data_IF_869038246696
#
_entry.id   IF_869038246696
#
_cell.length_a   1.000
_cell.length_b   1.000
_cell.length_c   1.000
_cell.angle_alpha   90.00
_cell.angle_beta   90.00
_cell.angle_gamma   90.00
#
_symmetry.space_group_name_H-M   'P 1'
#
loop_
_entity.id
_entity.type
_entity.pdbx_description
1 polymer ?
#
# COMPACT_ATOMS: atom_id res chain seq x y z
N UNK A 1 -9.27 20.39 -30.99
CA UNK A 1 -8.98 19.50 -30.03
C UNK A 1 -9.40 18.05 -31.08
N UNK A 2 -8.07 17.12 -31.36
CA UNK A 2 -8.61 15.93 -31.57
C UNK A 2 -8.71 14.76 -30.13
N UNK A 3 -10.49 14.62 -30.10
CA UNK A 3 -10.63 13.69 -28.99
C UNK A 3 -9.73 12.41 -29.35
N UNK A 4 -9.03 11.80 -27.87
CA UNK A 4 -8.70 10.89 -27.72
C UNK A 4 -9.00 9.68 -27.77
N UNK A 5 -9.13 8.93 -28.51
CA UNK A 5 -9.70 7.24 -28.99
C UNK A 5 -10.22 6.80 -27.48
N UNK A 6 -11.42 6.54 -26.99
CA UNK A 6 -11.42 5.76 -25.59
C UNK A 6 -10.88 4.59 -25.41
N UNK A 7 -10.54 3.85 -24.43
CA UNK A 7 -9.67 2.86 -24.50
C UNK A 7 -11.25 1.52 -24.70
N UNK A 8 -11.10 0.60 -25.70
CA UNK A 8 -11.75 -0.39 -25.65
C UNK A 8 -12.45 -1.23 -24.11
N UNK A 9 -14.05 -1.63 -24.48
CA UNK A 9 -14.35 -1.89 -22.97
C UNK A 9 -13.68 -3.30 -22.84
N UNK A 10 -13.39 -3.97 -21.75
CA UNK A 10 -12.91 -4.96 -21.43
C UNK A 10 -13.92 -5.98 -21.78
N UNK A 11 -13.07 -7.40 -22.53
CA UNK A 11 -14.08 -7.98 -23.26
C UNK A 11 -14.76 -9.22 -22.48
N UNK A 12 -14.33 -9.29 -21.32
CA UNK A 12 -15.00 -10.41 -19.80
C UNK A 12 -15.20 -9.27 -19.39
N UNK A 13 -16.33 -9.86 -18.48
CA UNK A 13 -17.25 -9.61 -17.00
C UNK A 13 -16.17 -9.44 -15.92
N UNK A 14 -15.04 -10.38 -15.59
CA UNK A 14 -14.01 -9.77 -14.64
C UNK A 14 -13.37 -8.87 -15.31
N UNK A 15 -12.91 -8.29 -16.45
CA UNK A 15 -12.33 -6.96 -16.78
C UNK A 15 -13.33 -5.64 -16.38
N UNK A 16 -14.65 -5.87 -17.05
CA UNK A 16 -15.46 -4.87 -16.88
C UNK A 16 -15.58 -4.88 -15.17
N UNK A 17 -15.15 -5.67 -13.70
CA UNK A 17 -15.64 -5.66 -12.78
C UNK A 17 -14.22 -4.82 -12.39
N UNK A 18 -13.47 -5.61 -12.75
CA UNK A 18 -11.81 -4.71 -12.06
C UNK A 18 -11.97 -2.87 -12.86
N UNK A 19 -12.36 -2.57 -14.16
CA UNK A 19 -12.62 -1.29 -14.50
C UNK A 19 -13.43 -0.97 -13.34
N UNK A 20 -14.35 -0.94 -13.08
CA UNK A 20 -15.65 -0.03 -12.23
C UNK A 20 -14.98 0.04 -10.92
N UNK A 21 -13.89 -1.15 -10.57
CA UNK A 21 -13.92 -0.83 -9.14
C UNK A 21 -12.39 -0.08 -9.31
N UNK A 22 -11.68 -0.17 -10.44
CA UNK A 22 -10.98 1.32 -10.47
C UNK A 22 -11.52 2.88 -10.88
N UNK A 23 -12.14 3.01 -11.48
CA UNK A 23 -13.28 4.11 -11.33
C UNK A 23 -13.82 4.39 -10.14
N UNK A 24 -14.51 3.19 -9.07
CA UNK A 24 -15.08 3.65 -7.77
C UNK A 24 -13.72 4.11 -6.66
N UNK A 25 -12.14 3.71 -7.03
CA UNK A 25 -11.48 3.93 -6.03
C UNK A 25 -10.64 5.72 -6.73
N UNK A 26 -10.93 5.45 -7.99
CA UNK A 26 -10.66 7.06 -8.20
C UNK A 26 -11.32 7.88 -8.24
N UNK A 27 -12.90 8.09 -7.61
CA UNK A 27 -13.66 8.59 -7.26
C UNK A 27 -13.86 8.84 -5.75
N UNK A 28 -13.39 8.03 -5.37
CA UNK A 28 -13.08 8.05 -3.41
C UNK A 28 -11.96 9.08 -3.52
N UNK A 29 -10.97 9.14 -4.50
CA UNK A 29 -9.74 10.20 -4.14
C UNK A 29 -10.10 11.35 -4.63
N UNK A 30 -11.55 11.78 -4.63
CA UNK A 30 -12.24 13.04 -4.85
C UNK A 30 -12.29 13.29 -6.30
N UNK A 31 -11.72 12.88 -7.26
CA UNK A 31 -12.28 13.22 -8.91
C UNK A 31 -13.53 12.91 -8.70
N UNK A 32 -13.88 14.28 -9.67
CA UNK A 32 -15.50 14.85 -10.14
C UNK A 32 -15.90 14.09 -11.87
N UNK A 33 -15.87 13.21 -11.59
CA UNK A 33 -15.53 12.50 -13.13
C UNK A 33 -17.37 11.53 -13.22
N UNK A 34 -18.03 11.45 -14.07
CA UNK A 34 -19.33 10.88 -14.51
C UNK A 34 -19.24 9.16 -14.88
N UNK A 35 -18.32 9.13 -15.70
CA UNK A 35 -18.00 7.94 -16.12
C UNK A 35 -16.37 7.36 -16.36
N UNK A 36 -16.38 6.28 -16.63
CA UNK A 36 -14.98 6.11 -16.57
C UNK A 36 -14.15 6.45 -18.21
N UNK A 37 -15.02 6.83 -19.13
CA UNK A 37 -14.38 7.81 -20.70
C UNK A 37 -14.04 8.92 -20.10
N UNK A 38 -15.11 9.81 -19.23
CA UNK A 38 -14.77 11.24 -18.59
C UNK A 38 -13.55 11.17 -18.10
N UNK A 39 -12.97 9.83 -17.49
CA UNK A 39 -12.21 10.06 -16.31
C UNK A 39 -10.52 9.78 -16.90
N UNK A 40 -10.60 8.78 -18.41
CA UNK A 40 -9.90 8.43 -19.21
C UNK A 40 -9.65 9.82 -19.90
N UNK A 41 -10.25 10.66 -20.47
CA UNK A 41 -10.14 11.50 -21.42
C UNK A 41 -9.56 12.84 -21.05
N UNK A 42 -9.67 13.00 -19.32
CA UNK A 42 -9.15 13.76 -18.29
C UNK A 42 -7.81 13.46 -17.84
N UNK A 43 -7.60 12.61 -17.97
CA UNK A 43 -5.45 12.17 -17.41
C UNK A 43 -4.68 11.47 -18.79
N UNK A 44 -5.71 10.60 -19.42
CA UNK A 44 -4.67 9.81 -20.59
C UNK A 44 -3.69 11.05 -21.25
N UNK A 45 -4.12 11.97 -21.94
CA UNK A 45 -3.50 13.16 -22.36
C UNK A 45 -2.36 13.73 -21.42
N UNK A 46 -2.16 13.25 -20.38
CA UNK A 46 -0.92 14.11 -19.58
C UNK A 46 -0.38 12.74 -18.31
N UNK A 47 0.64 11.79 -19.02
CA UNK A 47 1.15 10.98 -18.54
C UNK A 47 1.71 11.30 -16.98
N UNK A 48 2.26 12.41 -16.54
CA UNK A 48 2.55 12.49 -15.33
C UNK A 48 0.96 12.55 -14.31
N UNK A 49 -0.26 12.89 -14.78
CA UNK A 49 -1.55 13.18 -13.84
C UNK A 49 -2.06 12.04 -13.86
N UNK A 50 -1.98 11.13 -15.14
CA UNK A 50 -2.51 10.07 -15.14
C UNK A 50 -1.95 8.84 -14.11
N UNK A 51 -0.28 8.72 -14.20
CA UNK A 51 0.50 8.50 -13.33
C UNK A 51 0.11 8.40 -11.37
N UNK A 52 -0.18 9.90 -11.48
CA UNK A 52 -0.86 10.54 -10.25
C UNK A 52 -1.64 9.85 -9.70
N UNK A 53 -2.89 9.88 -10.61
CA UNK A 53 -4.31 9.25 -10.01
C UNK A 53 -3.76 7.49 -9.63
N UNK A 54 -3.06 7.15 -10.82
CA UNK A 54 -2.83 5.54 -10.21
C UNK A 54 -2.15 5.19 -8.70
N UNK A 55 -1.33 6.53 -8.41
CA UNK A 55 -0.72 6.61 -7.14
C UNK A 55 -1.52 6.54 -6.13
N UNK A 56 -2.67 7.00 -6.35
CA UNK A 56 -4.00 7.37 -5.40
C UNK A 56 -4.47 6.90 -5.29
N UNK A 57 -5.24 5.74 -6.58
CA UNK A 57 -5.75 5.13 -6.23
C UNK A 57 -5.30 3.58 -5.46
N UNK A 58 -4.18 3.33 -5.73
CA UNK A 58 -3.11 2.27 -5.33
C UNK A 58 -3.19 2.46 -3.82
N UNK A 59 -2.68 3.75 -3.05
CA UNK A 59 -3.16 3.78 -2.05
C UNK A 59 -4.15 4.00 -1.31
N UNK A 60 -5.45 4.23 -1.43
CA UNK A 60 -7.03 3.97 -1.28
C UNK A 60 -7.63 2.36 -1.51
N UNK A 61 -6.81 1.51 -2.64
CA UNK A 61 -6.83 0.40 -2.53
C UNK A 61 -6.16 -0.61 -1.54
N UNK A 62 -4.81 0.06 -1.36
CA UNK A 62 -4.35 -0.79 -0.50
C UNK A 62 -4.53 -0.50 1.26
N UNK A 63 -4.71 0.92 1.24
CA UNK A 63 -5.39 0.94 2.77
C UNK A 63 -6.80 0.36 3.00
N UNK A 64 -7.56 -0.17 1.77
CA UNK A 64 -8.69 -1.08 1.85
C UNK A 64 -8.64 -2.46 2.12
N UNK A 65 -6.99 -2.87 1.82
CA UNK A 65 -6.78 -4.08 2.25
C UNK A 65 -6.91 -4.93 0.82
N UNK A 66 -6.78 -4.15 -0.69
CA UNK A 66 -6.64 -4.93 -1.28
C UNK A 66 -4.86 -5.76 -1.24
N UNK A 67 -4.83 -6.69 -1.50
CA UNK A 67 -3.38 -6.90 -2.06
C UNK A 67 -2.52 -6.81 -2.97
N UNK A 68 -1.41 -6.41 -3.03
CA UNK A 68 -0.71 -5.96 -4.00
C UNK A 68 -0.93 -6.42 -5.50
N UNK A 69 -0.74 -8.17 -5.64
CA UNK A 69 -1.18 -8.35 -6.47
C UNK A 69 -2.77 -8.00 -7.56
N UNK A 70 -4.24 -7.95 -6.58
CA UNK A 70 -4.81 -6.92 -7.21
C UNK A 70 -4.96 -5.64 -7.17
N UNK A 71 -4.25 -5.04 -6.95
CA UNK A 71 -3.63 -3.41 -7.12
C UNK A 71 -3.01 -3.42 -8.38
N UNK A 72 -2.32 -4.08 -8.56
CA UNK A 72 -1.49 -4.17 -10.09
C UNK A 72 -2.50 -4.50 -10.78
N UNK A 73 -3.62 -5.48 -11.15
CA UNK A 73 -4.80 -5.72 -12.22
C UNK A 73 -5.91 -4.83 -11.82
N UNK A 74 -5.62 -3.75 -10.82
CA UNK A 74 -6.80 -2.40 -10.72
C UNK A 74 -5.76 -1.44 -11.97
N UNK A 75 -4.52 -1.20 -11.35
CA UNK A 75 -3.61 -0.52 -12.62
C UNK A 75 -3.45 -0.44 -14.18
N UNK A 76 -3.80 -1.95 -14.25
CA UNK A 76 -3.58 -2.28 -15.65
C UNK A 76 -5.03 -1.70 -16.17
N UNK A 77 -6.07 -1.43 -15.44
CA UNK A 77 -7.42 -0.57 -16.08
C UNK A 77 -7.21 1.10 -15.57
N UNK A 78 -6.05 1.68 -15.43
CA UNK A 78 -5.90 3.10 -15.43
C UNK A 78 -5.82 3.68 -16.80
N UNK A 79 -5.62 5.31 -16.65
CA UNK A 79 -5.52 5.89 -17.79
C UNK A 79 -4.04 5.72 -18.21
N UNK A 80 -3.58 5.86 -17.65
CA UNK A 80 -1.82 5.30 -18.07
C UNK A 80 -1.57 3.81 -18.98
N UNK A 81 -2.32 3.15 -18.42
CA UNK A 81 -1.74 1.85 -19.07
C UNK A 81 -3.07 1.37 -19.81
N UNK A 82 -4.00 1.96 -19.67
CA UNK A 82 -4.75 1.70 -21.00
C UNK A 82 -4.41 2.98 -22.47
N UNK A 83 -3.89 4.06 -22.42
CA UNK A 83 -3.59 5.28 -23.03
C UNK A 83 -2.05 4.44 -23.59
N UNK A 84 -1.26 3.83 -23.26
CA UNK A 84 0.21 3.32 -23.46
C UNK A 84 -0.44 2.38 -24.14
N UNK A 85 -1.64 1.32 -23.86
CA UNK A 85 -1.50 0.37 -24.96
C UNK A 85 -2.80 0.68 -25.66
N UNK A 86 -3.66 1.72 -25.29
CA UNK A 86 -4.96 1.94 -26.98
C UNK A 86 -4.14 2.01 -28.43
N UNK A 87 -3.63 1.93 -28.75
CA UNK A 87 -2.85 2.26 -30.38
C UNK A 87 -1.86 1.29 -30.34
N UNK A 88 -1.88 0.28 -29.53
CA UNK A 88 -0.75 -0.80 -30.21
C UNK A 88 -1.82 -2.30 -30.52
N UNK A 89 -1.10 -2.49 -31.98
CA UNK A 89 -1.27 -3.85 -32.30
C UNK A 89 -0.99 -5.07 -31.07
N UNK A 90 -1.75 -6.08 -31.11
CA UNK A 90 -1.86 -7.28 -30.31
C UNK A 90 0.04 -8.03 -29.99
N UNK A 91 0.63 -7.69 -31.07
CA UNK A 91 2.01 -7.87 -30.74
C UNK A 91 2.67 -6.79 -30.34
N UNK A 92 2.42 -6.01 -30.34
CA UNK A 92 3.37 -4.60 -29.64
C UNK A 92 2.57 -4.31 -28.37
N UNK A 93 1.73 -4.94 -28.25
CA UNK A 93 0.76 -4.46 -26.72
C UNK A 93 1.80 -6.35 -25.97
N UNK A 94 2.16 -7.29 -26.64
CA UNK A 94 2.50 -8.60 -25.79
C UNK A 94 3.64 -7.71 -25.72
N UNK A 95 4.68 -7.11 -26.58
CA UNK A 95 5.98 -6.80 -26.26
C UNK A 95 6.18 -5.64 -25.11
N UNK A 96 5.04 -4.46 -24.84
CA UNK A 96 4.87 -3.69 -23.89
C UNK A 96 4.14 -4.39 -22.54
N UNK A 97 3.86 -5.48 -22.34
CA UNK A 97 3.24 -5.86 -21.35
C UNK A 97 4.20 -6.32 -20.19
N UNK A 98 5.49 -6.46 -20.49
CA UNK A 98 6.22 -6.76 -19.38
C UNK A 98 6.89 -5.27 -18.64
N UNK A 99 6.89 -4.01 -19.84
CA UNK A 99 7.23 -2.55 -18.73
C UNK A 99 5.93 -2.34 -18.56
N UNK A 100 4.59 -2.22 -18.78
CA UNK A 100 3.56 -2.08 -18.08
C UNK A 100 3.36 -2.70 -16.79
N UNK A 101 3.32 -4.27 -16.87
CA UNK A 101 3.40 -5.17 -15.18
C UNK A 101 4.63 -3.95 -14.43
N UNK A 102 5.59 -3.73 -14.78
CA UNK A 102 6.68 -3.35 -14.56
C UNK A 102 6.47 -1.79 -13.65
N UNK A 103 5.93 -1.13 -14.45
CA UNK A 103 5.53 -0.14 -14.19
C UNK A 103 4.08 0.30 -13.14
N UNK A 104 3.34 -0.85 -13.01
CA UNK A 104 2.20 -1.05 -11.91
C UNK A 104 3.00 -1.98 -10.68
N UNK A 105 4.07 -2.70 -10.38
CA UNK A 105 4.15 -3.57 -9.42
C UNK A 105 5.32 -2.12 -8.88
N UNK A 106 6.05 -1.46 -9.71
CA UNK A 106 6.64 -0.44 -8.63
C UNK A 106 5.97 0.92 -8.26
N UNK A 107 4.93 1.00 -9.05
CA UNK A 107 3.74 1.93 -8.54
C UNK A 107 3.01 1.44 -7.03
N UNK A 108 3.11 0.42 -6.87
CA UNK A 108 2.69 -0.47 -5.70
C UNK A 108 3.87 -0.84 -4.87
N UNK A 109 5.46 -0.70 -5.01
CA UNK A 109 5.89 -0.43 -4.12
C UNK A 109 6.58 0.56 -3.47
N UNK A 110 6.22 1.61 -4.55
CA UNK A 110 6.52 2.73 -3.87
C UNK A 110 5.06 3.58 -3.39
N UNK A 111 4.12 3.37 -3.03
CA UNK A 111 2.88 3.62 -2.41
C UNK A 111 3.06 3.07 -0.92
N UNK A 112 3.46 1.32 -1.00
CA UNK A 112 3.56 0.85 -0.09
C UNK A 112 4.22 1.67 1.12
N UNK A 113 5.57 1.69 0.67
CA UNK A 113 7.28 2.22 0.89
C UNK A 113 6.91 3.66 1.65
N UNK A 114 5.90 4.30 1.21
CA UNK A 114 5.63 5.30 1.04
C UNK A 114 4.75 5.97 2.51
N UNK A 115 3.93 4.55 2.88
CA UNK A 115 3.06 4.60 3.89
C UNK A 115 3.30 3.98 4.88
N UNK A 116 4.91 3.11 4.60
CA UNK A 116 5.49 2.35 5.79
C UNK A 116 6.19 3.51 6.22
N UNK A 117 7.08 4.43 5.36
CA UNK A 117 7.71 5.23 5.75
C UNK A 117 6.42 6.45 6.85
N UNK A 118 5.47 7.00 6.42
CA UNK A 118 4.52 8.04 6.98
C UNK A 118 5.15 7.30 8.71
N UNK A 119 4.21 6.14 8.69
CA UNK A 119 4.06 5.32 10.41
C UNK A 119 5.14 5.67 10.94
N UNK A 120 6.15 5.19 10.49
CA UNK A 120 7.64 4.78 10.92
C UNK A 120 8.09 6.59 11.33
N UNK A 121 7.67 7.65 10.19
CA UNK A 121 8.11 9.00 10.68
C UNK A 121 6.92 9.14 11.74
N UNK A 122 5.84 8.49 12.15
CA UNK A 122 5.30 8.70 13.22
C UNK A 122 5.42 8.18 14.27
N UNK A 123 6.38 7.30 14.48
CA UNK A 123 6.62 6.69 15.89
C UNK A 123 7.84 6.80 16.19
N UNK A 124 8.92 7.27 14.88
CA UNK A 124 10.34 7.39 14.92
C UNK A 124 10.67 8.96 15.58
N UNK A 125 10.01 10.20 15.20
CA UNK A 125 10.03 11.41 14.83
C UNK A 125 10.84 12.23 13.93
N UNK A 126 11.88 11.22 13.52
CA UNK A 126 13.05 11.28 12.95
C UNK A 126 13.33 11.27 11.19
N UNK A 127 13.11 10.18 10.91
CA UNK A 127 13.00 10.15 9.38
C UNK A 127 11.91 10.43 8.61
N UNK A 128 13.03 10.80 7.69
CA UNK A 128 11.81 11.55 6.35
C UNK A 128 12.08 11.49 4.55
N UNK A 129 12.51 9.93 5.01
CA UNK A 129 12.99 9.67 4.00
C UNK A 129 13.10 7.92 3.86
N UNK A 130 12.18 7.25 3.24
CA UNK A 130 12.43 5.79 3.28
C UNK A 130 14.13 5.12 2.76
N UNK A 131 14.92 5.37 2.31
CA UNK A 131 16.64 5.48 2.13
C UNK A 131 16.95 5.45 3.50
N UNK A 132 17.16 6.61 4.02
CA UNK A 132 17.21 7.00 5.83
C UNK A 132 16.87 6.13 6.48
N UNK A 133 15.55 5.54 6.46
CA UNK A 133 15.08 4.20 7.08
C UNK A 133 15.32 2.93 7.27
N UNK A 134 15.95 2.80 5.88
CA UNK A 134 16.53 1.84 5.78
C UNK A 134 17.67 1.64 6.01
N UNK A 135 18.53 2.60 5.91
CA UNK A 135 20.39 2.84 6.25
C UNK A 135 20.11 2.62 7.99
N UNK A 136 19.48 3.16 8.32
CA UNK A 136 19.05 3.19 10.05
C UNK A 136 19.38 1.89 10.75
N UNK A 137 18.41 1.21 9.82
CA UNK A 137 17.81 -0.23 11.07
C UNK A 137 17.75 -1.45 10.46
N UNK A 138 18.31 -1.56 8.85
CA UNK A 138 18.84 -2.64 7.95
C UNK A 138 20.21 -3.50 9.00
N UNK A 139 21.36 -2.34 9.54
CA UNK A 139 22.04 -3.27 10.47
C UNK A 139 21.97 -3.91 11.72
N UNK A 140 20.76 -3.53 12.47
CA UNK A 140 20.54 -4.30 13.61
C UNK A 140 19.09 -5.08 13.01
N UNK A 141 18.78 -6.63 13.13
CA UNK A 141 17.18 -7.08 12.96
C UNK A 141 16.57 -6.85 14.04
N UNK A 142 16.95 -6.60 15.54
CA UNK A 142 16.36 -6.25 16.89
C UNK A 142 15.49 -5.11 16.64
N UNK A 143 16.29 -4.02 15.45
CA UNK A 143 15.92 -2.77 16.05
C UNK A 143 15.20 -2.95 14.95
N UNK A 144 14.65 -3.19 13.93
CA UNK A 144 14.24 -3.66 12.47
C UNK A 144 13.09 -3.79 13.15
N UNK A 145 13.13 -5.12 13.88
CA UNK A 145 11.42 -6.03 14.34
C UNK A 145 11.07 -4.83 15.19
N UNK A 146 11.92 -3.88 16.06
CA UNK A 146 11.02 -3.48 17.15
C UNK A 146 10.48 -2.24 16.08
N UNK A 147 10.90 -1.60 15.55
CA UNK A 147 10.46 -0.44 14.48
C UNK A 147 8.61 -1.29 13.92
N UNK A 148 9.03 -2.35 12.99
CA UNK A 148 8.03 -2.83 12.69
C UNK A 148 6.93 -3.11 13.89
N UNK A 149 6.81 -3.48 14.95
CA UNK A 149 6.01 -3.77 16.37
C UNK A 149 5.39 -2.65 16.39
N UNK A 150 6.03 -1.25 16.60
CA UNK A 150 6.00 -0.01 16.69
C UNK A 150 4.95 0.68 15.56
N UNK A 151 5.38 0.33 14.26
CA UNK A 151 4.83 0.74 12.85
C UNK A 151 3.26 -0.04 13.05
N UNK A 152 3.35 -1.29 13.44
CA UNK A 152 2.16 -2.11 13.32
C UNK A 152 0.93 -1.40 14.18
N UNK A 153 1.85 -1.34 15.63
CA UNK A 153 0.49 -0.80 16.96
C UNK A 153 0.16 0.71 16.04
N UNK A 154 0.91 1.38 15.54
CA UNK A 154 0.34 2.84 14.81
C UNK A 154 -1.18 2.27 14.04
N UNK A 155 -0.40 1.59 12.65
CA UNK A 155 -1.05 1.32 11.78
C UNK A 155 -2.37 0.52 12.02
N UNK A 156 -2.47 0.11 13.17
CA UNK A 156 -4.16 -0.86 14.00
C UNK A 156 -4.41 0.14 14.65
N UNK A 157 -3.87 0.94 15.23
CA UNK A 157 -4.82 2.11 16.23
C UNK A 157 -5.17 3.63 14.85
N UNK A 158 -4.02 2.95 13.90
CA UNK A 158 -4.91 3.96 12.72
C UNK A 158 -6.17 3.52 12.17
N UNK A 159 -6.74 2.59 12.51
CA UNK A 159 -7.88 1.68 12.31
C UNK A 159 -7.92 0.38 10.66
N UNK A 160 -5.99 0.55 10.51
CA UNK A 160 -5.52 -0.34 9.26
C UNK A 160 -6.35 -1.50 10.12
N UNK A 161 -6.86 -2.70 8.53
CA UNK A 161 -7.14 -3.95 9.07
C UNK A 161 -5.83 -4.93 9.05
N UNK A 162 -5.92 -6.01 9.79
CA UNK A 162 -4.53 -6.98 9.96
C UNK A 162 -4.05 -6.97 8.60
N UNK A 163 -4.43 -7.30 7.65
CA UNK A 163 -4.43 -7.67 6.50
C UNK A 163 -3.43 -6.80 5.67
N UNK A 164 -4.58 -5.38 5.86
CA UNK A 164 -3.58 -4.10 5.37
C UNK A 164 -2.24 -3.97 5.93
N UNK A 165 -1.95 -4.09 7.36
CA UNK A 165 -1.12 -3.96 8.03
C UNK A 165 0.21 -5.13 7.51
N UNK A 166 -0.06 -6.87 7.53
CA UNK A 166 0.57 -7.28 7.12
C UNK A 166 1.26 -7.37 6.23
N UNK A 167 0.67 -6.54 5.00
CA UNK A 167 0.89 -5.97 3.38
C UNK A 167 2.07 -5.01 3.63
N UNK A 168 1.75 -3.99 4.54
CA UNK A 168 2.75 -2.78 5.23
C UNK A 168 3.84 -3.10 5.39
N UNK A 169 4.13 -4.16 6.20
CA UNK A 169 5.46 -4.97 7.21
C UNK A 169 6.53 -5.57 5.66
N UNK A 170 6.00 -5.58 5.17
CA UNK A 170 6.75 -6.15 3.75
C UNK A 170 7.15 -5.12 3.58
N UNK A 171 7.40 -4.06 3.56
CA UNK A 171 8.19 -2.76 3.17
C UNK A 171 8.86 -2.38 4.45
N UNK A 172 8.57 -3.20 5.39
CA UNK A 172 9.85 -2.83 6.50
C UNK A 172 11.32 -2.94 6.30
N UNK A 173 12.04 -2.27 7.06
CA UNK A 173 13.78 -2.39 6.59
C UNK A 173 13.89 -3.99 6.84
N UNK A 174 13.77 -4.56 7.85
CA UNK A 174 13.67 -5.98 8.11
C UNK A 174 13.68 -6.66 6.77
N UNK A 175 12.00 -7.16 6.80
CA UNK A 175 11.46 -7.52 5.46
C UNK A 175 11.96 -7.17 4.15
N UNK A 176 12.22 -5.87 3.78
CA UNK A 176 12.88 -5.31 2.67
C UNK A 176 15.01 -6.24 2.51
N UNK A 177 15.35 -6.12 3.54
CA UNK A 177 16.38 -6.87 3.61
C UNK A 177 16.15 -8.35 3.60
N UNK A 178 15.83 -9.43 4.37
CA UNK A 178 15.79 -10.54 4.07
C UNK A 178 15.16 -10.84 2.88
N UNK A 179 14.08 -10.14 2.53
CA UNK A 179 13.84 -10.54 1.16
C UNK A 179 15.00 -10.20 -0.34
N UNK A 180 15.05 -9.15 -0.51
CA UNK A 180 16.34 -8.48 -1.14
C UNK A 180 17.72 -8.98 -1.66
N UNK A 181 18.24 -9.31 -0.15
CA UNK A 181 19.53 -9.43 0.05
C UNK A 181 20.00 -10.95 0.62
N UNK A 182 19.28 -11.35 1.97
CA UNK A 182 18.99 -12.88 1.79
C UNK A 182 18.06 -13.76 1.06
N UNK A 183 17.45 -13.05 0.37
CA UNK A 183 16.92 -13.95 -0.63
C UNK A 183 15.79 -15.15 -0.13
N UNK A 184 15.36 -14.36 1.46
CA UNK A 184 13.72 -15.13 2.14
C UNK A 184 13.13 -15.12 1.41
N UNK A 185 12.18 -16.29 1.34
CA UNK A 185 11.16 -16.36 0.21
C UNK A 185 9.47 -15.50 0.75
N UNK A 186 8.79 -14.97 -0.28
CA UNK A 186 7.76 -14.07 -0.03
C UNK A 186 7.04 -15.04 1.18
N UNK A 187 6.98 -15.84 1.13
CA UNK A 187 5.96 -16.55 2.20
C UNK A 187 6.39 -16.32 3.42
N UNK A 188 7.48 -16.86 3.89
CA UNK A 188 8.62 -16.49 5.24
C UNK A 188 8.53 -15.35 5.63
N UNK A 189 8.29 -14.19 4.40
CA UNK A 189 8.16 -13.00 5.23
C UNK A 189 6.70 -12.80 5.56
N UNK A 190 5.57 -13.05 4.51
CA UNK A 190 4.57 -12.81 4.66
C UNK A 190 4.16 -13.57 6.30
N UNK A 191 4.84 -14.88 6.57
CA UNK A 191 4.06 -15.30 7.59
C UNK A 191 4.86 -14.75 9.01
N UNK A 192 6.11 -13.54 8.65
CA UNK A 192 6.52 -12.54 9.81
C UNK A 192 5.67 -12.03 10.13
N UNK A 193 5.25 -11.18 8.75
CA UNK A 193 4.23 -10.03 8.94
C UNK A 193 3.18 -10.40 9.57
N UNK A 194 1.88 -11.51 9.31
CA UNK A 194 1.23 -11.78 9.97
C UNK A 194 0.97 -12.30 11.50
N UNK A 195 2.34 -12.91 11.65
CA UNK A 195 2.78 -13.53 13.06
C UNK A 195 2.92 -11.46 14.11
N UNK A 196 4.10 -10.71 13.30
CA UNK A 196 4.30 -9.50 14.03
C UNK A 196 2.78 -9.16 14.65
N UNK A 197 2.01 -9.01 13.16
CA UNK A 197 0.28 -7.94 13.66
C UNK A 197 -0.27 -8.95 14.45
N UNK A 198 -0.43 -10.30 14.54
CA UNK A 198 -1.37 -10.98 15.88
C UNK A 198 -0.76 -10.83 16.65
N UNK A 199 0.66 -10.82 17.18
CA UNK A 199 1.60 -10.16 18.31
C UNK A 199 0.93 -8.95 19.34
N UNK A 200 1.31 -8.21 17.87
CA UNK A 200 1.00 -6.67 18.32
C UNK A 200 -0.76 -6.52 18.64
N UNK A 201 -1.55 -7.13 18.19
CA UNK A 201 -2.76 -7.33 17.92
C UNK A 201 -3.23 -8.01 20.23
N UNK A 202 -2.40 -9.16 19.96
CA UNK A 202 -2.98 -9.85 21.40
C UNK A 202 -2.33 -8.96 22.72
N UNK A 203 -1.24 -7.86 22.81
CA UNK A 203 -0.54 -7.34 23.61
C UNK A 203 -1.71 -6.10 24.40
N UNK A 204 -2.22 -5.28 22.33
CA UNK A 204 -3.35 -4.33 23.11
C UNK A 204 -4.70 -4.64 23.40
N UNK A 205 -5.08 -6.02 22.74
CA UNK A 205 -6.29 -6.40 23.65
C UNK A 205 -6.06 -6.94 24.70
N UNK A 206 -4.66 -7.27 25.65
CA UNK A 206 -3.98 -7.46 27.13
C UNK A 206 -4.10 -6.47 27.68
N UNK A 207 -3.73 -4.72 26.94
CA UNK A 207 -3.61 -3.75 27.48
C UNK A 207 -4.86 -3.01 27.59
N UNK A 208 -6.22 -3.43 27.23
CA UNK A 208 -7.61 -2.60 27.05
C UNK A 208 -8.46 -3.44 28.26
N UNK A 209 -8.03 -5.07 28.15
CA UNK A 209 -8.90 -5.73 29.55
C UNK A 209 -8.26 -5.61 31.10
N UNK A 210 -7.66 -4.58 31.15
CA UNK A 210 -6.40 -4.71 32.80
C UNK A 210 -7.76 -3.07 32.91
N UNK A 211 -8.74 -3.54 34.00
CA UNK A 211 -9.25 -2.32 35.12
C UNK A 211 -7.94 -1.48 35.32
N UNK A 212 -8.05 0.08 35.46
CA UNK A 212 -6.99 0.82 36.16
C UNK A 212 -6.98 0.30 37.17
N UNK A 213 -5.56 -0.09 37.67
CA UNK A 213 -5.45 -0.24 39.21
C UNK A 213 -5.21 1.02 39.90
N UNK A 214 -6.50 1.56 40.11
CA UNK A 214 -6.78 2.31 41.37
C UNK A 214 -5.92 2.32 42.24
N UNK A 215 -4.61 3.84 42.13
CA UNK A 215 -3.89 3.72 42.84
C UNK A 215 -4.37 4.35 44.51
N UNK A 216 -4.21 3.19 45.18
CA UNK A 216 -4.87 3.50 46.59
C UNK A 216 -3.72 4.20 47.00
N UNK A 217 -4.14 5.66 47.24
CA UNK A 217 -3.33 6.43 48.25
C UNK A 217 -3.43 5.68 50.00
N UNK A 218 -2.67 4.70 49.91
CA UNK A 218 -2.63 4.34 51.54
C UNK A 218 -1.39 5.49 51.93
N UNK A 219 -2.14 6.97 52.10
CA UNK A 219 -1.35 7.83 53.07
C UNK A 219 -2.05 7.37 54.25
N UNK A 220 -0.54 6.79 55.28
CA UNK A 220 0.02 6.25 56.53
C UNK A 220 -0.59 6.84 57.10
N UNK A 221 -1.34 6.74 58.28
CA UNK A 221 -1.58 7.11 59.63
C UNK A 221 -0.78 7.07 60.55
N UNK A 222 -0.65 7.80 61.35
CA UNK A 222 0.79 7.36 62.81
C UNK A 222 1.97 8.91 62.34
N UNK A 223 1.73 9.60 63.45
CA UNK A 223 1.79 9.79 64.57
C UNK A 223 1.05 11.31 65.07
#
# INVERSE_FOLDING_TARGET
MTELPLPKEPDSAKGKAVREQYFSLAKATGKTVKNYGELYQRYAPNSTAAQALDQEVAGFALKAGNSARQVIQLLAQGPFTQHQAATLTPEEKQAALSKLLQYAQQTVNEVQQQRYLEFACAVTGKIQSYPDLYREYVGSDLAAIQLDQQVTAAALGAGGTPQAVGSLLQQGPYARFQMDVQQVSPSTIEQYANGTVTQVQAIQSLQVGQPERVRTRARELET
#
